data_IF_678987969086
#
_entry.id   IF_678987969086
#
_cell.length_a   1.000
_cell.length_b   1.000
_cell.length_c   1.000
_cell.angle_alpha   90.00
_cell.angle_beta   90.00
_cell.angle_gamma   90.00
#
_symmetry.space_group_name_H-M   'P 1'
#
loop_
_entity.id
_entity.type
_entity.pdbx_description
1 polymer ?
#
# COMPACT_ATOMS: atom_id res chain seq x y z
N UNK A 1 9.19 7.27 10.09
CA UNK A 1 9.33 7.14 8.40
C UNK A 1 8.24 5.96 8.78
N UNK A 2 7.24 6.03 8.36
CA UNK A 2 6.53 4.46 8.11
C UNK A 2 6.05 3.96 7.42
N UNK A 3 6.48 2.99 6.34
CA UNK A 3 5.93 2.70 5.58
C UNK A 3 4.84 1.60 5.40
N UNK A 4 3.91 2.41 4.30
CA UNK A 4 2.62 1.98 4.03
C UNK A 4 2.06 0.77 3.08
N UNK A 5 1.26 -0.07 3.87
CA UNK A 5 0.95 -1.04 3.02
C UNK A 5 -0.25 -0.60 2.19
N UNK A 6 -1.15 -1.94 1.18
CA UNK A 6 -2.08 -1.63 0.54
C UNK A 6 -3.36 -1.43 1.34
N UNK A 7 -3.39 -2.71 2.47
CA UNK A 7 -5.08 -2.89 2.90
C UNK A 7 -5.44 -1.69 3.63
N UNK A 8 -4.41 -0.89 4.75
CA UNK A 8 -4.98 0.60 5.50
C UNK A 8 -4.67 1.52 4.28
N UNK A 9 -4.36 1.37 3.22
CA UNK A 9 -5.03 2.31 2.50
C UNK A 9 -5.97 2.46 1.41
N UNK A 10 -6.42 1.43 1.35
CA UNK A 10 -8.03 0.63 0.96
C UNK A 10 -8.85 1.04 1.55
N UNK A 11 -8.52 0.55 2.60
CA UNK A 11 -9.03 0.76 3.99
C UNK A 11 -9.77 1.91 4.20
N UNK A 12 -8.60 3.11 4.05
CA UNK A 12 -8.63 4.65 4.77
C UNK A 12 -9.57 4.81 3.04
N UNK A 13 -9.42 4.59 2.04
CA UNK A 13 -9.75 5.31 0.68
C UNK A 13 -11.70 4.45 0.72
N UNK A 14 -11.74 3.70 1.43
CA UNK A 14 -13.21 3.36 1.03
C UNK A 14 -14.20 3.16 2.14
N UNK A 15 -15.06 3.88 2.34
CA UNK A 15 -16.39 4.47 3.27
C UNK A 15 -17.00 3.15 3.95
N UNK A 16 -17.14 2.12 2.89
CA UNK A 16 -17.85 0.89 3.39
C UNK A 16 -17.06 0.10 3.55
N UNK A 17 -15.34 -0.17 4.20
CA UNK A 17 -14.85 -1.04 4.37
C UNK A 17 -14.86 -0.93 5.73
N UNK A 18 -15.01 -2.18 6.84
CA UNK A 18 -15.16 -2.30 8.00
C UNK A 18 -13.79 -1.68 9.07
N UNK A 19 -12.78 -1.72 8.19
CA UNK A 19 -11.31 -0.61 8.98
C UNK A 19 -11.12 0.47 8.59
N UNK A 20 -12.53 1.67 7.77
CA UNK A 20 -12.52 2.54 7.11
C UNK A 20 -11.83 3.74 8.41
N UNK A 21 -12.70 3.66 9.43
CA UNK A 21 -12.38 4.89 10.68
C UNK A 21 -11.14 4.41 11.54
N UNK A 22 -10.46 3.23 11.52
CA UNK A 22 -9.54 3.57 12.03
C UNK A 22 -8.23 3.60 11.36
N UNK A 23 -8.39 3.12 10.26
CA UNK A 23 -7.28 3.91 8.94
C UNK A 23 -7.13 5.20 8.89
N UNK A 24 -7.98 5.70 8.66
CA UNK A 24 -8.17 7.42 8.77
C UNK A 24 -7.90 7.77 10.00
N UNK A 25 -8.23 7.80 11.22
CA UNK A 25 -7.73 7.88 12.55
C UNK A 25 -6.15 7.34 12.50
N UNK A 26 -5.50 6.27 12.00
CA UNK A 26 -3.97 6.09 12.54
C UNK A 26 -3.32 6.96 11.44
N UNK A 27 -3.47 7.50 9.82
CA UNK A 27 -2.83 8.11 8.97
C UNK A 27 -3.37 9.48 9.60
N UNK A 28 -4.40 10.45 10.29
CA UNK A 28 -4.64 11.70 10.59
C UNK A 28 -3.26 11.45 12.14
N UNK A 29 -3.30 10.90 13.07
CA UNK A 29 -2.41 10.80 14.12
C UNK A 29 -1.22 11.12 13.79
N UNK A 30 -1.11 10.20 12.64
CA UNK A 30 0.85 10.15 12.50
C UNK A 30 0.90 11.32 11.56
N UNK A 31 0.59 11.90 10.93
CA UNK A 31 0.57 13.19 10.14
C UNK A 31 0.80 14.12 11.30
N UNK A 32 0.06 14.32 12.12
CA UNK A 32 0.31 15.31 13.22
C UNK A 32 1.70 14.96 14.02
N UNK A 33 1.49 13.65 14.47
CA UNK A 33 3.19 13.67 14.50
C UNK A 33 4.55 13.81 13.59
N UNK A 34 4.15 14.43 12.68
CA UNK A 34 5.14 14.88 11.07
C UNK A 34 5.54 13.43 10.93
N UNK A 35 5.17 12.40 11.13
CA UNK A 35 5.40 11.06 10.90
C UNK A 35 5.62 11.10 9.24
N UNK A 36 6.54 10.48 8.20
CA UNK A 36 6.56 10.58 6.66
C UNK A 36 6.09 9.31 6.19
N UNK A 37 4.48 9.33 5.57
CA UNK A 37 4.13 8.04 5.00
C UNK A 37 4.73 7.97 3.96
N UNK A 38 5.62 6.92 3.51
CA UNK A 38 5.73 6.17 2.55
C UNK A 38 5.37 5.36 2.13
N UNK A 39 5.45 4.80 0.52
CA UNK A 39 4.35 4.18 -0.67
C UNK A 39 5.45 3.31 -0.85
N UNK A 40 5.16 1.79 -0.77
CA UNK A 40 5.92 1.52 -2.04
C UNK A 40 5.74 1.68 -3.15
N UNK A 41 6.61 1.63 -4.40
CA UNK A 41 5.59 1.84 -5.57
C UNK A 41 4.76 0.55 -6.65
N UNK A 42 5.18 -0.30 -5.57
CA UNK A 42 4.30 -1.53 -6.05
C UNK A 42 2.41 -1.50 -5.33
N UNK A 43 2.73 -1.00 -4.21
CA UNK A 43 1.48 -1.16 -3.21
C UNK A 43 1.07 0.20 -4.11
N UNK A 44 1.25 1.17 -4.51
CA UNK A 44 0.40 2.23 -5.30
C UNK A 44 -0.16 1.30 -6.75
N UNK A 45 0.19 0.53 -7.60
CA UNK A 45 -0.54 -0.28 -8.41
C UNK A 45 -1.25 -0.83 -7.76
N UNK A 46 -1.46 -1.72 -6.68
CA UNK A 46 -2.29 -2.98 -6.23
C UNK A 46 -3.23 -2.02 -5.40
N UNK A 47 -2.73 -1.09 -5.21
CA UNK A 47 -4.11 0.25 -4.22
C UNK A 47 -4.84 0.82 -5.55
N UNK A 48 -4.19 1.03 -6.65
CA UNK A 48 -4.77 1.62 -7.53
C UNK A 48 -5.84 0.34 -8.29
N UNK A 49 -5.53 -0.82 -8.29
CA UNK A 49 -6.09 -1.52 -9.12
C UNK A 49 -7.44 -2.10 -8.25
N UNK A 50 -7.25 -2.61 -7.08
CA UNK A 50 -8.00 -2.42 -5.32
C UNK A 50 -9.00 -1.32 -5.85
N UNK A 51 -9.04 -0.16 -5.39
CA UNK A 51 -9.87 0.91 -5.56
C UNK A 51 -10.75 0.62 -7.47
N UNK A 52 -10.27 0.48 -8.47
CA UNK A 52 -10.56 0.55 -9.47
C UNK A 52 -12.14 0.06 -9.79
N UNK A 53 -11.96 -1.35 -8.95
CA UNK A 53 -13.00 -1.84 -8.98
C UNK A 53 -14.19 -1.83 -7.70
N UNK A 54 -14.30 -0.71 -7.21
CA UNK A 54 -15.01 -0.18 -5.46
C UNK A 54 -15.37 1.48 -5.40
N UNK A 55 -15.03 2.36 -7.23
CA UNK A 55 -15.45 3.35 -7.13
C UNK A 55 -13.90 4.41 -7.98
N UNK A 56 -13.20 3.89 -7.92
CA UNK A 56 -11.82 4.36 -8.60
C UNK A 56 -11.10 4.88 -8.07
N UNK A 57 -9.09 4.96 -7.90
CA UNK A 57 -8.42 5.39 -7.40
C UNK A 57 -7.92 6.99 -7.13
N UNK A 58 -9.01 7.67 -7.84
CA UNK A 58 -9.13 9.30 -7.88
C UNK A 58 -8.75 9.86 -6.76
N UNK A 59 -9.24 9.64 -5.23
CA UNK A 59 -8.90 9.96 -3.91
C UNK A 59 -7.80 9.81 -3.62
N UNK A 60 -7.00 8.91 -3.67
CA UNK A 60 -5.43 7.83 -3.44
C UNK A 60 -4.72 8.76 -4.60
N UNK A 61 -4.56 8.61 -5.96
CA UNK A 61 -3.56 9.72 -6.78
C UNK A 61 -4.04 10.75 -6.26
N UNK A 62 -4.93 11.84 -5.71
CA UNK A 62 -5.09 13.08 -4.77
C UNK A 62 -3.82 12.84 -3.67
N UNK A 63 -3.70 12.31 -2.91
CA UNK A 63 -3.11 12.06 -1.68
C UNK A 63 -1.56 11.60 -2.17
N UNK A 64 -1.50 11.06 -3.38
CA UNK A 64 -0.12 11.32 -3.72
C UNK A 64 0.46 12.51 -4.69
N UNK A 65 -0.75 12.95 -5.04
CA UNK A 65 -0.06 14.47 -5.62
C UNK A 65 0.08 15.51 -4.48
N UNK A 66 -0.71 15.56 -3.47
CA UNK A 66 -0.39 16.26 -2.74
C UNK A 66 0.77 16.32 -1.41
N UNK A 67 1.06 15.50 -1.83
CA UNK A 67 2.56 14.66 -1.00
C UNK A 67 2.07 13.96 0.48
N UNK A 68 0.36 13.66 0.76
CA UNK A 68 0.07 12.90 1.81
C UNK A 68 0.73 12.02 2.28
N UNK A 69 1.10 11.57 0.86
CA UNK A 69 2.12 9.94 0.83
C UNK A 69 3.15 10.48 0.01
N UNK A 70 4.19 10.12 0.13
CA UNK A 70 5.31 9.91 -0.86
C UNK A 70 5.70 8.56 -1.17
N UNK A 71 6.33 8.23 -2.13
CA UNK A 71 6.71 7.28 -3.65
C UNK A 71 8.08 6.80 -2.81
N UNK A 72 7.98 5.74 -2.08
CA UNK A 72 9.45 5.28 -1.74
C UNK A 72 10.37 4.95 -3.26
N UNK A 73 11.82 4.87 -3.14
CA UNK A 73 11.97 4.70 -4.05
C UNK A 73 12.69 3.35 -4.93
N UNK A 74 13.00 2.72 -6.09
CA UNK A 74 12.81 1.30 -6.52
C UNK A 74 14.60 1.07 -6.54
N UNK A 75 14.52 0.41 -5.67
CA UNK A 75 15.91 -0.29 -6.18
C UNK A 75 16.10 -1.71 -6.01
N UNK A 76 17.39 -2.13 -7.35
CA UNK A 76 17.32 -3.45 -6.70
C UNK A 76 17.50 -4.31 -5.54
N UNK A 77 17.67 -3.76 -4.87
CA UNK A 77 18.28 -4.13 -3.56
C UNK A 77 16.71 -4.55 -2.92
N UNK A 78 15.87 -3.36 -3.07
CA UNK A 78 14.78 -3.76 -2.68
C UNK A 78 13.73 -4.91 -3.24
N UNK A 79 14.32 -5.23 -4.41
CA UNK A 79 13.40 -6.67 -4.50
C UNK A 79 14.17 -7.71 -4.61
N UNK A 80 15.05 -8.01 -4.12
CA UNK A 80 16.18 -8.96 -2.93
C UNK A 80 15.41 -10.32 -3.37
N UNK A 81 15.73 -11.69 -3.77
CA UNK A 81 14.83 -12.78 -3.31
C UNK A 81 15.05 -12.71 -1.94
N UNK A 82 15.65 -12.43 -1.04
CA UNK A 82 14.92 -12.75 0.42
C UNK A 82 13.90 -12.14 0.76
N UNK A 83 13.62 -11.02 0.38
CA UNK A 83 12.15 -10.80 0.91
C UNK A 83 11.02 -11.15 -0.03
N UNK A 84 11.00 -12.41 -0.72
CA UNK A 84 10.03 -13.01 -1.50
C UNK A 84 10.15 -14.65 -0.76
N UNK A 85 11.38 -15.09 -0.21
CA UNK A 85 11.41 -15.88 0.38
C UNK A 85 10.44 -16.34 1.87
N UNK A 86 10.49 -15.05 2.61
CA UNK A 86 9.10 -15.12 3.51
C UNK A 86 7.35 -15.72 2.68
N UNK A 87 7.16 -15.43 1.59
CA UNK A 87 6.10 -15.98 1.27
C UNK A 87 6.12 -17.09 1.24
N UNK A 88 5.83 -17.62 1.79
CA UNK A 88 5.72 -19.59 1.78
C UNK A 88 3.80 -19.62 0.98
N UNK A 89 3.53 -20.26 0.12
CA UNK A 89 1.93 -20.33 -0.34
C UNK A 89 1.44 -21.55 0.77
N UNK A 90 0.57 -21.41 1.49
CA UNK A 90 0.14 -22.64 2.13
C UNK A 90 -0.26 -23.94 1.21
N UNK A 91 -0.51 -23.97 -0.12
CA UNK A 91 -1.37 -25.05 -1.39
C UNK A 91 -0.46 -25.23 -2.28
N UNK A 92 0.96 -25.01 -2.05
CA UNK A 92 1.93 -25.09 -3.15
C UNK A 92 3.52 -24.68 -2.08
N UNK A 93 3.90 -25.74 -2.92
CA UNK A 93 5.70 -26.00 -2.05
C UNK A 93 6.47 -24.67 -2.81
N UNK A 94 6.05 -24.27 -4.21
CA UNK A 94 6.79 -22.94 -4.57
C UNK A 94 5.21 -22.18 -5.88
N UNK A 95 5.99 -21.20 -6.29
CA UNK A 95 5.32 -20.94 -7.44
C UNK A 95 6.05 -21.55 -8.98
N UNK A 96 5.75 -21.94 -9.93
CA UNK A 96 6.04 -21.96 -11.01
C UNK A 96 6.01 -20.64 -11.64
N UNK A 97 7.37 -19.92 -12.08
CA UNK A 97 7.28 -18.99 -12.94
C UNK A 97 7.15 -19.39 -14.11
N UNK A 98 6.27 -18.61 -15.39
CA UNK A 98 6.18 -19.12 -16.39
C UNK A 98 6.85 -18.15 -17.06
N UNK A 99 6.82 -18.32 -18.54
CA UNK A 99 7.89 -17.17 -19.44
C UNK A 99 6.89 -16.13 -19.96
#
# INVERSE_FOLDING_TARGET
MIVVDTGPLVAAALTSDANHQPCVELFASLRLNNEQLVVPPFVVTEVCYLLARSGGPKPFVRSLASEDFTIGPVTPGGLDRRHFSVVRPRHVDAFTLLP
#
